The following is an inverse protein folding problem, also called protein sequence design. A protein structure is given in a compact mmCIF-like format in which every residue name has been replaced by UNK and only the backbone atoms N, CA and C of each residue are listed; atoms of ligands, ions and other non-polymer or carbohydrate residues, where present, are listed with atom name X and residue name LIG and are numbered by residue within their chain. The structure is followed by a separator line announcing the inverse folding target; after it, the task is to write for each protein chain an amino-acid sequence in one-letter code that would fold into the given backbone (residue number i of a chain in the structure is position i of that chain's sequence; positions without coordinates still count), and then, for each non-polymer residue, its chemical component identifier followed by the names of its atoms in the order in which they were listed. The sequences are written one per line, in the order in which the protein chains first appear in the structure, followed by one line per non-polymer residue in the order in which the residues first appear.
data_IF_906743586589
#
_entry.id   IF_906743586589
#
_cell.length_a   1.000
_cell.length_b   1.000
_cell.length_c   1.000
_cell.angle_alpha   90.00
_cell.angle_beta   90.00
_cell.angle_gamma   90.00
#
_symmetry.space_group_name_H-M   'P 1'
#
loop_
_entity.id
_entity.type
_entity.pdbx_description
1 polymer ?
#
# COMPACT_ATOMS: atom_id res chain seq x y z
N UNK A 1 1.14 -18.87 -26.57
CA UNK A 1 0.26 -17.38 -26.27
C UNK A 1 -0.04 -17.72 -24.96
N UNK A 2 1.06 -17.34 -24.09
CA UNK A 2 1.27 -17.38 -22.83
C UNK A 2 0.49 -16.51 -22.13
N UNK A 3 -0.99 -16.48 -21.41
CA UNK A 3 -2.18 -15.51 -20.97
C UNK A 3 -1.77 -15.37 -19.61
N UNK A 4 -0.66 -13.97 -19.27
CA UNK A 4 -0.17 -13.98 -17.88
C UNK A 4 -1.38 -12.83 -17.16
N UNK A 5 -1.88 -14.14 -16.19
CA UNK A 5 -3.26 -14.03 -15.19
C UNK A 5 -2.28 -12.52 -14.10
N UNK A 6 -2.48 -11.57 -13.95
CA UNK A 6 -1.99 -10.79 -12.72
C UNK A 6 -3.23 -10.61 -12.14
N UNK A 7 -2.93 -10.51 -10.52
CA UNK A 7 -4.37 -9.90 -9.90
C UNK A 7 -3.58 -9.01 -8.78
N UNK A 8 -3.88 -7.85 -8.86
CA UNK A 8 -3.39 -6.60 -7.83
C UNK A 8 -4.44 -6.60 -6.70
N UNK A 9 -4.46 -6.59 -5.90
CA UNK A 9 -4.97 -6.34 -4.55
C UNK A 9 -4.15 -4.94 -4.22
N UNK A 10 -5.08 -4.08 -4.25
CA UNK A 10 -4.23 -3.07 -3.75
C UNK A 10 -5.36 -2.35 -2.43
N UNK A 11 -5.17 -2.23 -1.04
CA UNK A 11 -5.80 -1.91 0.10
C UNK A 11 -5.43 -0.31 0.54
N UNK A 12 -5.85 0.57 0.74
CA UNK A 12 -5.27 1.69 1.59
C UNK A 12 -6.29 2.16 2.97
N UNK A 13 -5.48 2.57 3.82
CA UNK A 13 -6.08 3.21 4.95
C UNK A 13 -5.57 4.44 5.26
N UNK A 14 -6.27 5.03 5.92
CA UNK A 14 -6.06 6.88 6.28
C UNK A 14 -6.95 7.32 7.50
N UNK A 15 -6.04 7.62 8.12
CA UNK A 15 -6.57 7.60 9.49
C UNK A 15 -5.76 9.24 10.20
N UNK A 16 -6.75 10.36 10.59
CA UNK A 16 -6.56 11.29 11.11
C UNK A 16 -6.58 11.68 12.81
N UNK A 17 -5.31 11.58 13.72
CA UNK A 17 -5.33 11.54 14.94
C UNK A 17 -5.73 12.57 15.32
N UNK A 18 -5.07 14.30 14.74
CA UNK A 18 -5.53 15.21 15.64
C UNK A 18 -6.22 16.05 14.56
N UNK A 19 -7.12 17.14 14.69
CA UNK A 19 -8.12 18.62 13.79
C UNK A 19 -7.97 19.38 14.50
N UNK A 20 -7.78 20.38 14.52
CA UNK A 20 -7.80 22.16 14.91
C UNK A 20 -7.53 23.24 14.09
N UNK A 21 -8.54 24.03 13.98
CA UNK A 21 -8.73 24.96 13.42
C UNK A 21 -8.41 24.69 11.75
N UNK A 22 -9.54 23.53 11.77
CA UNK A 22 -9.09 22.87 9.92
C UNK A 22 -7.77 22.70 9.65
N UNK A 23 -6.37 22.94 10.34
CA UNK A 23 -5.73 21.95 10.17
C UNK A 23 -5.36 20.30 10.55
N UNK A 24 -4.85 19.54 9.90
CA UNK A 24 -4.94 17.96 11.09
C UNK A 24 -3.71 17.31 10.32
N UNK A 25 -3.02 16.48 11.34
CA UNK A 25 -2.09 15.52 11.04
C UNK A 25 -2.81 14.05 11.32
N UNK A 26 -2.06 13.10 9.99
CA UNK A 26 -2.63 11.77 10.46
C UNK A 26 -1.52 10.78 9.65
N UNK A 27 -1.93 9.46 9.36
CA UNK A 27 -1.02 8.93 8.36
C UNK A 27 -2.03 8.02 7.36
N UNK A 28 -1.50 7.71 6.13
CA UNK A 28 -1.70 6.95 5.54
C UNK A 28 -0.62 5.76 5.30
N UNK A 29 -1.51 4.25 5.08
CA UNK A 29 -0.91 3.34 4.93
C UNK A 29 -1.64 2.60 3.91
N UNK A 30 -0.85 1.37 2.93
CA UNK A 30 -1.09 0.70 2.13
C UNK A 30 -0.59 -0.50 1.91
N UNK A 31 -1.40 -1.70 1.78
CA UNK A 31 -0.84 -2.90 1.07
C UNK A 31 -0.98 -3.23 -0.49
N UNK A 32 0.05 -3.27 -0.94
CA UNK A 32 0.16 -3.20 -2.76
C UNK A 32 0.31 -5.25 -2.77
N UNK A 33 -0.43 -5.84 -2.89
CA UNK A 33 0.05 -7.48 -3.65
C UNK A 33 -0.37 -7.45 -4.70
N UNK A 34 0.83 -7.70 -5.49
CA UNK A 34 0.84 -8.31 -6.45
C UNK A 34 0.98 -9.37 -6.67
N UNK A 35 -0.09 -10.85 -7.83
CA UNK A 35 0.16 -12.29 -7.65
C UNK A 35 0.71 -11.82 -9.57
N UNK A 36 1.77 -12.15 -9.94
CA UNK A 36 2.30 -12.43 -10.99
C UNK A 36 2.39 -14.09 -11.43
N UNK A 37 1.08 -14.79 -11.52
CA UNK A 37 1.55 -16.20 -12.29
C UNK A 37 2.42 -16.06 -13.56
N UNK A 38 3.86 -16.54 -13.75
CA UNK A 38 4.18 -16.60 -14.54
C UNK A 38 4.38 -18.28 -14.63
N UNK A 39 4.04 -18.60 -16.33
CA UNK A 39 3.85 -20.22 -16.46
C UNK A 39 5.60 -21.00 -15.84
N UNK A 40 6.39 -20.11 -15.35
CA UNK A 40 7.37 -20.99 -14.42
C UNK A 40 6.88 -20.94 -12.64
N UNK A 41 6.94 -22.14 -12.12
CA UNK A 41 6.33 -21.94 -10.87
C UNK A 41 7.29 -20.98 -9.70
N UNK A 42 7.96 -19.94 -9.59
CA UNK A 42 8.54 -18.95 -9.04
C UNK A 42 7.00 -17.87 -8.87
N UNK A 43 6.15 -18.05 -7.60
CA UNK A 43 5.33 -17.25 -7.14
C UNK A 43 6.39 -16.04 -6.95
N UNK A 44 6.45 -15.01 -7.53
CA UNK A 44 6.85 -14.04 -7.20
C UNK A 44 5.49 -12.85 -6.71
N UNK A 45 5.34 -13.08 -5.34
CA UNK A 45 4.61 -12.38 -4.42
C UNK A 45 5.29 -11.05 -3.88
N UNK A 46 5.24 -9.83 -4.85
CA UNK A 46 5.59 -8.59 -4.36
C UNK A 46 4.86 -7.80 -4.08
N UNK A 47 4.55 -7.98 -2.27
CA UNK A 47 4.02 -7.16 -0.95
C UNK A 47 4.61 -5.78 -0.83
N UNK A 48 4.62 -4.55 -0.69
CA UNK A 48 4.52 -3.30 -0.65
C UNK A 48 4.00 -3.13 0.43
N UNK A 49 4.24 -2.82 1.48
CA UNK A 49 4.13 -2.01 2.37
C UNK A 49 4.21 -0.56 2.58
N UNK A 50 2.93 0.33 2.81
CA UNK A 50 3.32 2.02 2.38
C UNK A 50 2.77 2.00 3.65
N UNK A 51 3.84 3.09 4.88
CA UNK A 51 3.20 3.99 5.66
C UNK A 51 3.65 5.36 5.68
N UNK A 52 2.36 6.38 5.10
CA UNK A 52 2.90 7.65 4.86
C UNK A 52 2.48 9.26 6.14
N UNK A 53 3.22 9.32 7.11
CA UNK A 53 2.66 10.69 7.56
C UNK A 53 1.79 11.54 6.84
N UNK A 54 1.05 12.41 7.05
CA UNK A 54 0.45 12.86 6.64
C UNK A 54 -0.09 14.88 6.87
N UNK A 55 -0.04 15.63 6.74
CA UNK A 55 -0.54 17.05 7.17
C UNK A 55 -1.45 17.56 6.36
N UNK A 56 -2.87 17.92 6.44
CA UNK A 56 -3.29 18.65 5.73
C UNK A 56 -4.55 19.90 6.26
N UNK A 57 -5.79 20.31 5.63
CA UNK A 57 -6.64 21.61 5.66
C UNK A 57 -7.98 20.81 5.59
N UNK A 58 -8.52 21.04 6.25
CA UNK A 58 -10.19 20.56 6.33
C UNK A 58 -10.99 21.81 6.05
N UNK A 59 -11.64 21.88 4.90
CA UNK A 59 -12.72 22.69 5.01
C UNK A 59 -13.77 22.76 5.75
N UNK A 60 -14.41 21.67 4.72
CA UNK A 60 -15.59 21.16 5.74
C UNK A 60 -15.93 19.71 5.99
N UNK A 61 -16.28 18.63 6.18
CA UNK A 61 -16.82 17.39 6.60
C UNK A 61 -16.26 16.27 5.07
N UNK A 62 -16.69 16.87 3.74
CA UNK A 62 -16.04 16.36 3.16
C UNK A 62 -15.16 16.48 1.88
N UNK A 63 -14.05 18.14 2.22
CA UNK A 63 -13.35 18.40 1.79
C UNK A 63 -12.89 18.59 2.87
N UNK A 64 -11.32 17.68 1.80
CA UNK A 64 -10.04 18.30 2.77
C UNK A 64 -8.52 18.12 1.55
N UNK A 65 -7.66 18.77 2.13
CA UNK A 65 -6.31 18.63 1.28
C UNK A 65 -5.13 18.16 2.20
N UNK A 66 -4.09 17.46 1.74
CA UNK A 66 -3.21 16.81 2.52
C UNK A 66 -2.22 16.84 1.64
N UNK A 67 -0.70 17.02 2.33
CA UNK A 67 0.47 16.34 1.55
C UNK A 67 0.66 15.31 2.68
N UNK A 68 1.66 14.20 1.74
CA UNK A 68 2.16 13.32 2.51
C UNK A 68 3.70 12.80 2.27
N UNK A 69 4.22 12.19 2.95
CA UNK A 69 5.36 12.02 2.47
C UNK A 69 5.39 10.16 2.94
N UNK A 70 5.59 9.62 1.52
CA UNK A 70 5.40 7.89 1.30
C UNK A 70 6.74 7.64 1.40
N UNK A 71 6.70 6.71 2.94
CA UNK A 71 7.38 5.70 2.77
C UNK A 71 7.55 4.32 2.55
N UNK A 72 7.74 3.26 2.16
CA UNK A 72 7.69 1.89 1.49
C UNK A 72 8.51 1.18 1.37
N UNK A 73 8.51 -0.08 2.26
CA UNK A 73 9.29 -1.52 1.92
C UNK A 73 8.34 -2.25 0.46
N UNK A 74 9.60 -2.87 -0.11
CA UNK A 74 9.54 -3.76 -0.46
C UNK A 74 9.58 -5.06 0.24
N UNK A 75 8.79 -6.30 0.44
CA UNK A 75 8.83 -7.34 0.41
C UNK A 75 8.74 -8.37 -0.42
N UNK A 76 9.84 -8.82 -0.93
CA UNK A 76 9.85 -9.92 -2.11
C UNK A 76 9.67 -11.30 -1.55
N UNK A 77 8.68 -12.37 -1.51
CA UNK A 77 8.47 -13.48 -1.30
C UNK A 77 9.97 -14.28 -1.35
N UNK A 78 11.15 -14.62 -0.74
CA UNK A 78 11.89 -15.86 -1.14
C UNK A 78 11.72 -17.72 -1.17
N UNK A 79 12.20 -18.36 -1.85
CA UNK A 79 11.58 -20.08 -1.96
C UNK A 79 11.80 -20.11 -0.90
N UNK A 80 10.24 -20.84 -0.38
CA UNK A 80 10.56 -21.95 0.71
C UNK A 80 10.98 -23.35 -0.20
N UNK A 81 11.95 -23.68 0.32
CA UNK A 81 12.56 -25.14 -0.80
C UNK A 81 11.79 -25.80 0.60
N UNK A 82 10.76 -26.35 0.40
CA UNK A 82 10.17 -27.79 0.87
C UNK A 82 10.58 -28.67 0.78
N UNK A 83 11.93 -29.33 1.43
CA UNK A 83 12.57 -31.13 1.33
C UNK A 83 11.79 -32.29 1.67
N UNK A 84 11.05 -32.82 1.06
CA UNK A 84 10.79 -33.82 1.65
C UNK A 84 12.00 -34.65 1.88
#
# INVERSE_FOLDING_TARGET
MFKFKSTILMLFLSATFALANGYFIGFSGGLNHSLVDDDNYDLKSDNNLLLSPKFGYQINNTHRYSISYEHGGKSSGSKAIISN
#
